data_IF_659909511374
#
_entry.id   IF_659909511374
#
_cell.length_a   1.000
_cell.length_b   1.000
_cell.length_c   1.000
_cell.angle_alpha   90.00
_cell.angle_beta   90.00
_cell.angle_gamma   90.00
#
_symmetry.space_group_name_H-M   'P 1'
#
loop_
_entity.id
_entity.type
_entity.pdbx_description
1 polymer ?
#
# COMPACT_ATOMS: atom_id res chain seq x y z
N UNK A 1 -0.50 14.25 -19.86
CA UNK A 1 -2.28 15.10 -19.93
C UNK A 1 -2.65 14.91 -18.33
N UNK A 2 -2.66 15.48 -17.38
CA UNK A 2 -3.48 15.13 -16.28
C UNK A 2 -5.25 14.75 -16.56
N UNK A 3 -5.93 13.69 -16.73
CA UNK A 3 -6.77 13.30 -17.37
C UNK A 3 -7.88 14.52 -16.38
N UNK A 4 -9.05 14.45 -17.16
CA UNK A 4 -9.94 15.43 -16.25
C UNK A 4 -11.00 14.44 -15.58
N UNK A 5 -10.51 13.85 -15.81
CA UNK A 5 -11.35 12.85 -14.56
C UNK A 5 -10.84 12.82 -12.74
N UNK A 6 -12.45 13.46 -12.42
CA UNK A 6 -12.58 13.92 -10.96
C UNK A 6 -11.87 12.67 -10.41
N UNK A 7 -10.68 12.32 -9.46
CA UNK A 7 -10.31 11.32 -8.35
C UNK A 7 -11.19 10.49 -7.50
N UNK A 8 -11.31 9.13 -7.56
CA UNK A 8 -12.29 8.55 -6.98
C UNK A 8 -11.43 8.26 -5.40
N UNK A 9 -10.76 8.66 -4.93
CA UNK A 9 -9.98 8.93 -3.02
C UNK A 9 -9.01 9.85 -3.64
N UNK A 10 -9.31 10.46 -2.95
CA UNK A 10 -8.10 12.01 -2.68
C UNK A 10 -7.75 12.26 -1.12
N UNK A 11 -6.55 12.24 -0.76
CA UNK A 11 -5.89 11.85 0.47
C UNK A 11 -5.05 13.18 0.52
N UNK A 12 -5.80 13.91 1.58
CA UNK A 12 -4.72 15.48 1.36
C UNK A 12 -4.05 15.47 2.91
N UNK A 13 -3.00 15.61 2.97
CA UNK A 13 -2.07 16.19 4.49
C UNK A 13 -2.26 14.68 5.43
N UNK A 14 -2.44 13.33 5.06
CA UNK A 14 -2.88 12.93 6.30
C UNK A 14 -1.74 12.40 7.17
N UNK A 15 -1.92 12.74 8.39
CA UNK A 15 -1.25 12.59 9.68
C UNK A 15 -1.84 11.69 10.50
N UNK A 16 -1.44 10.54 10.97
CA UNK A 16 -1.63 9.27 12.27
C UNK A 16 -0.25 9.32 13.06
N UNK A 17 -0.79 9.99 14.23
CA UNK A 17 0.02 9.31 15.45
C UNK A 17 -0.24 8.97 16.21
N UNK A 18 0.36 7.71 17.10
CA UNK A 18 0.22 7.00 17.86
C UNK A 18 1.01 7.45 19.27
N UNK A 19 0.34 7.46 20.08
CA UNK A 19 0.79 8.34 21.43
C UNK A 19 1.79 6.81 22.37
N UNK A 20 3.14 7.35 22.55
CA UNK A 20 3.71 6.56 23.70
C UNK A 20 3.47 6.47 24.79
N UNK A 21 3.18 5.36 25.65
CA UNK A 21 2.09 5.71 26.87
C UNK A 21 3.25 4.85 27.98
N UNK A 22 3.84 5.46 28.94
CA UNK A 22 4.47 4.69 30.32
C UNK A 22 4.29 5.05 31.10
N UNK A 23 3.92 3.83 32.22
CA UNK A 23 3.16 3.82 33.63
C UNK A 23 2.00 2.62 33.58
N UNK A 24 1.69 2.13 34.37
CA UNK A 24 0.77 0.96 34.95
C UNK A 24 -0.32 1.61 35.12
N UNK A 25 -0.60 2.27 36.53
CA UNK A 25 -1.60 3.26 36.79
C UNK A 25 -2.22 4.31 36.82
N UNK A 26 -1.33 5.15 36.25
CA UNK A 26 -0.82 6.58 35.85
C UNK A 26 -0.59 6.38 34.04
N UNK A 27 -0.91 6.15 33.28
CA UNK A 27 -1.00 6.52 31.79
C UNK A 27 -0.49 7.43 31.77
N UNK A 28 1.40 8.20 31.93
CA UNK A 28 1.29 9.22 30.46
C UNK A 28 2.19 9.21 29.42
N UNK A 29 1.66 10.19 28.87
CA UNK A 29 2.70 10.36 27.56
C UNK A 29 3.94 10.88 27.36
N UNK A 30 4.85 9.83 27.11
CA UNK A 30 6.33 10.49 26.96
C UNK A 30 7.17 10.38 25.85
N UNK A 31 6.01 10.15 24.51
CA UNK A 31 6.38 10.54 23.29
C UNK A 31 5.41 10.25 22.02
N UNK A 32 6.10 10.44 20.48
CA UNK A 32 4.86 10.15 20.00
C UNK A 32 5.29 9.17 18.81
N UNK A 33 4.74 8.48 18.81
CA UNK A 33 5.45 7.80 17.17
C UNK A 33 4.43 8.39 15.77
N UNK A 34 5.40 8.96 14.64
CA UNK A 34 4.87 9.36 14.08
C UNK A 34 4.52 8.32 12.40
N UNK A 35 3.46 7.53 12.60
CA UNK A 35 3.71 6.50 11.80
C UNK A 35 3.04 6.40 9.94
N UNK A 36 2.41 8.13 10.09
CA UNK A 36 1.92 8.84 8.93
C UNK A 36 2.01 10.27 9.30
N UNK A 37 2.74 11.18 8.07
CA UNK A 37 3.18 12.59 8.68
C UNK A 37 2.95 13.08 6.90
N UNK A 38 2.13 14.00 7.00
CA UNK A 38 1.88 14.45 5.95
C UNK A 38 1.76 14.12 4.37
N UNK A 39 0.58 12.73 4.33
CA UNK A 39 0.58 12.17 2.84
C UNK A 39 -0.45 12.51 1.90
N UNK A 40 0.49 12.66 0.99
CA UNK A 40 -0.89 13.27 0.04
C UNK A 40 -1.07 12.17 -1.77
N UNK A 41 -2.30 11.69 -1.68
CA UNK A 41 -2.28 11.20 -3.13
C UNK A 41 -3.44 11.00 -3.74
N UNK A 42 -4.16 10.68 -4.42
CA UNK A 42 -5.11 10.69 -5.31
C UNK A 42 -5.35 9.18 -6.56
N UNK A 43 -6.26 8.82 -6.03
CA UNK A 43 -6.78 7.09 -7.07
C UNK A 43 -7.96 7.88 -8.08
N UNK A 44 -7.60 7.50 -9.21
CA UNK A 44 -8.55 7.66 -10.06
C UNK A 44 -9.49 6.38 -10.17
N UNK A 45 -10.51 6.57 -11.33
CA UNK A 45 -11.31 5.14 -11.65
C UNK A 45 -10.43 4.43 -12.15
N UNK A 46 -10.80 2.63 -12.03
CA UNK A 46 -9.25 2.19 -12.97
C UNK A 46 -7.88 1.83 -12.73
N UNK A 47 -8.07 2.55 -11.97
CA UNK A 47 -6.37 2.82 -11.60
C UNK A 47 -5.77 1.68 -10.46
N UNK A 48 -4.52 1.26 -10.43
CA UNK A 48 -3.72 0.69 -9.33
C UNK A 48 -3.21 1.60 -9.18
N UNK A 49 -3.21 2.23 -7.60
CA UNK A 49 -1.70 3.39 -6.99
C UNK A 49 -1.29 2.28 -6.25
N UNK A 50 0.54 1.72 -6.41
CA UNK A 50 1.29 1.03 -5.69
C UNK A 50 1.75 1.76 -4.64
N UNK A 51 1.78 1.33 -3.21
CA UNK A 51 2.31 2.05 -2.06
C UNK A 51 3.36 1.23 -1.41
N UNK A 52 4.88 1.41 -1.54
CA UNK A 52 5.73 0.75 -1.28
C UNK A 52 6.70 1.21 -0.79
N UNK A 53 8.03 0.47 -0.09
CA UNK A 53 9.06 1.03 0.85
C UNK A 53 8.90 -0.24 2.15
N UNK A 54 10.02 -0.04 2.81
CA UNK A 54 10.34 -1.09 4.29
C UNK A 54 9.46 -0.56 4.84
N UNK A 55 9.32 -2.31 5.53
CA UNK A 55 8.69 -2.70 6.53
C UNK A 55 8.10 -1.42 7.70
N UNK A 56 7.75 -1.44 8.34
CA UNK A 56 7.22 -0.02 9.02
C UNK A 56 7.33 1.07 8.83
N UNK A 57 7.11 1.54 7.77
CA UNK A 57 7.24 2.99 6.97
C UNK A 57 5.75 3.87 6.87
N UNK A 58 4.93 2.57 7.47
CA UNK A 58 3.43 3.23 7.60
C UNK A 58 2.24 3.31 6.38
N UNK A 59 2.65 1.89 5.56
CA UNK A 59 1.76 1.86 4.49
C UNK A 59 0.47 1.30 5.02
N UNK A 60 0.24 0.22 6.22
CA UNK A 60 -0.78 -0.10 6.19
C UNK A 60 -1.78 0.65 7.25
N UNK A 61 -0.66 1.60 8.16
CA UNK A 61 -1.02 2.57 8.59
C UNK A 61 -2.00 3.82 7.89
N UNK A 62 -1.51 4.33 6.57
CA UNK A 62 -2.46 4.88 5.94
C UNK A 62 -4.01 4.14 5.43
N UNK A 63 -3.43 2.79 5.44
CA UNK A 63 -5.03 2.21 4.94
C UNK A 63 -5.85 2.23 6.00
N UNK A 64 -5.45 1.79 6.74
CA UNK A 64 -5.97 1.72 8.51
C UNK A 64 -7.17 2.77 8.45
N UNK A 65 -6.15 4.24 8.13
CA UNK A 65 -6.28 5.46 8.06
C UNK A 65 -7.85 5.82 7.86
N UNK A 66 -7.46 5.80 6.59
CA UNK A 66 -8.28 5.77 5.41
C UNK A 66 -9.92 4.87 5.24
N UNK A 67 -9.66 3.79 5.70
CA UNK A 67 -10.99 3.38 6.26
C UNK A 67 -11.37 3.31 7.64
N UNK A 68 -10.81 4.71 8.24
CA UNK A 68 -10.93 4.90 9.43
C UNK A 68 -11.78 3.96 10.74
N UNK A 69 -10.15 2.95 10.15
CA UNK A 69 -10.33 1.75 11.47
C UNK A 69 -9.40 2.55 12.70
N UNK A 70 -8.59 3.15 12.17
CA UNK A 70 -7.75 4.31 13.04
C UNK A 70 -8.17 5.50 13.08
N UNK A 71 -8.35 6.08 14.17
CA UNK A 71 -8.79 7.98 13.70
C UNK A 71 -7.52 8.36 13.29
N UNK A 72 -7.72 9.59 12.57
CA UNK A 72 -6.81 10.17 11.37
C UNK A 72 -6.19 11.28 12.78
N UNK A 73 -5.13 12.07 13.06
CA UNK A 73 -4.93 13.05 13.63
C UNK A 73 -4.78 14.08 13.02
N UNK A 74 -4.88 14.36 11.82
CA UNK A 74 -4.49 15.73 11.19
C UNK A 74 -4.88 15.21 9.45
N UNK A 75 -5.24 15.78 8.76
CA UNK A 75 -5.42 16.17 7.10
C UNK A 75 -6.90 15.34 6.77
N UNK A 76 -7.13 14.69 5.68
CA UNK A 76 -9.06 14.83 4.97
C UNK A 76 -8.43 13.58 4.01
N UNK A 77 -9.48 13.01 3.59
CA UNK A 77 -9.33 11.93 3.06
C UNK A 77 -10.91 11.57 2.37
N UNK A 78 -11.12 12.19 0.73
CA UNK A 78 -12.54 12.38 0.01
C UNK A 78 -12.38 10.67 -0.56
N UNK A 79 -14.34 10.12 -0.53
CA UNK A 79 -13.99 9.54 -1.72
C UNK A 79 -15.54 9.77 -2.15
N UNK A 80 -15.43 10.08 -3.63
CA UNK A 80 -16.11 10.70 -4.54
C UNK A 80 -16.33 11.97 -4.01
N UNK A 81 -15.52 12.97 -3.48
CA UNK A 81 -15.91 14.20 -3.34
C UNK A 81 -16.64 14.51 -1.59
N UNK A 82 -16.89 12.99 -1.52
CA UNK A 82 -17.46 12.92 0.45
C UNK A 82 -16.64 13.02 1.28
N UNK A 83 -16.07 13.91 2.17
CA UNK A 83 -15.27 13.83 3.50
C UNK A 83 -15.04 12.56 4.57
N UNK A 84 -14.40 11.79 3.99
CA UNK A 84 -14.34 10.05 4.99
C UNK A 84 -14.61 10.62 5.99
N UNK A 85 -13.84 11.43 6.80
CA UNK A 85 -13.40 12.00 8.36
C UNK A 85 -14.41 12.54 8.96
N UNK A 86 -15.38 13.43 8.64
CA UNK A 86 -16.25 14.27 8.66
C UNK A 86 -17.62 13.18 8.78
N UNK A 87 -17.40 11.89 8.40
CA UNK A 87 -19.23 11.43 8.55
C UNK A 87 -18.90 10.86 9.47
N UNK A 88 -20.39 10.78 10.03
CA UNK A 88 -20.92 10.00 11.18
C UNK A 88 -21.04 8.12 11.05
N UNK A 89 -21.03 7.49 11.94
CA UNK A 89 -20.74 5.79 11.79
C UNK A 89 -21.67 5.64 11.10
N UNK A 90 -23.22 6.27 10.86
CA UNK A 90 -24.08 5.50 9.50
C UNK A 90 -23.63 5.81 7.97
N UNK A 91 -22.83 7.32 8.09
CA UNK A 91 -22.18 7.08 6.63
C UNK A 91 -21.31 7.06 6.10
N UNK A 92 -20.27 6.47 7.17
CA UNK A 92 -19.14 5.07 7.29
C UNK A 92 -19.59 4.23 6.93
N UNK A 93 -20.54 3.12 7.41
CA UNK A 93 -20.97 2.24 7.40
C UNK A 93 -21.67 2.16 5.99
N UNK A 94 -21.91 3.26 5.35
CA UNK A 94 -22.51 3.11 3.76
C UNK A 94 -21.38 3.19 3.13
N UNK A 95 -20.20 4.03 3.09
CA UNK A 95 -18.75 4.25 3.10
C UNK A 95 -18.33 2.74 2.45
N UNK A 96 -18.06 1.77 3.21
CA UNK A 96 -17.74 0.17 3.57
C UNK A 96 -17.89 -0.23 2.77
N UNK A 97 -19.34 -0.05 2.43
CA UNK A 97 -19.67 -1.18 1.20
C UNK A 97 -18.87 -0.82 -0.20
N UNK A 98 -18.29 0.53 -0.64
CA UNK A 98 -17.51 0.85 -1.84
C UNK A 98 -16.60 0.71 -1.53
N UNK A 99 -15.64 0.39 -0.54
CA UNK A 99 -14.35 0.62 0.19
C UNK A 99 -13.89 -0.83 0.80
N UNK A 100 -13.46 -1.64 0.17
CA UNK A 100 -13.37 -3.08 0.33
C UNK A 100 -11.81 -3.19 1.10
N UNK A 101 -11.50 -4.35 1.50
CA UNK A 101 -10.02 -4.38 2.58
C UNK A 101 -9.32 -6.02 1.80
N UNK A 102 -8.38 -6.04 1.58
CA UNK A 102 -8.27 -7.48 1.35
C UNK A 102 -6.46 -7.75 2.55
N UNK A 103 -6.61 -7.88 3.68
CA UNK A 103 -5.53 -7.87 4.53
C UNK A 103 -4.46 -9.15 3.99
N UNK A 104 -3.18 -8.72 4.66
CA UNK A 104 -2.20 -9.69 4.35
C UNK A 104 -2.12 -10.67 4.73
N UNK A 105 -2.87 -11.03 6.15
CA UNK A 105 -2.68 -12.77 6.18
C UNK A 105 -3.91 -13.45 5.99
N UNK A 106 -4.07 -14.33 4.92
CA UNK A 106 -5.24 -14.93 4.91
C UNK A 106 -5.66 -15.89 6.37
N UNK A 107 -4.93 -16.32 7.23
CA UNK A 107 -5.18 -16.94 8.17
C UNK A 107 -5.58 -16.62 9.30
N UNK A 108 -5.60 -15.35 9.64
CA UNK A 108 -6.05 -14.21 10.96
C UNK A 108 -7.24 -14.18 10.08
N UNK A 109 -7.40 -13.25 8.60
CA UNK A 109 -8.64 -12.55 8.21
C UNK A 109 -9.64 -13.19 8.08
N UNK A 110 -9.62 -14.68 7.98
CA UNK A 110 -10.80 -15.76 7.75
C UNK A 110 -11.29 -16.52 9.18
N UNK A 111 -12.65 -16.16 10.03
CA UNK A 111 -12.45 -17.06 10.70
C UNK A 111 -12.59 -18.47 10.69
N UNK A 112 -12.23 -19.15 11.39
CA UNK A 112 -11.86 -20.62 10.96
C UNK A 112 -13.10 -21.75 11.49
N UNK A 113 -13.85 -21.30 12.14
CA UNK A 113 -15.19 -21.45 12.46
C UNK A 113 -16.01 -21.98 11.56
N UNK A 114 -16.38 -20.62 10.54
CA UNK A 114 -17.38 -20.59 9.59
C UNK A 114 -17.05 -21.43 8.20
N UNK A 115 -17.94 -21.19 7.50
CA UNK A 115 -17.94 -22.20 6.13
C UNK A 115 -17.29 -21.24 5.21
N UNK A 116 -16.98 -21.48 3.96
CA UNK A 116 -16.90 -20.75 3.26
C UNK A 116 -17.69 -19.67 2.89
N UNK A 117 -18.79 -20.37 2.73
CA UNK A 117 -20.07 -19.91 2.00
C UNK A 117 -20.45 -18.50 3.10
N UNK A 118 -20.04 -19.17 4.47
CA UNK A 118 -20.52 -17.83 5.81
C UNK A 118 -20.08 -16.84 5.60
N UNK A 119 -18.08 -17.21 5.29
CA UNK A 119 -17.18 -16.24 5.01
C UNK A 119 -17.68 -14.67 3.71
N UNK A 120 -17.94 -15.78 2.63
CA UNK A 120 -17.97 -14.56 1.70
C UNK A 120 -19.49 -14.31 1.70
N UNK A 121 -20.61 -14.64 2.20
CA UNK A 121 -22.00 -14.12 2.82
C UNK A 121 -21.63 -13.08 4.05
N UNK A 122 -21.12 -13.42 4.58
CA UNK A 122 -20.91 -12.46 5.96
C UNK A 122 -21.24 -10.81 5.69
N UNK A 123 -20.63 -9.91 4.44
CA UNK A 123 -20.52 -8.62 4.17
C UNK A 123 -22.07 -8.36 3.86
N UNK A 124 -23.36 -9.55 3.27
CA UNK A 124 -24.62 -9.25 3.10
C UNK A 124 -25.24 -9.26 4.65
N UNK A 125 -24.31 -9.94 6.03
CA UNK A 125 -25.62 -10.13 7.23
C UNK A 125 -24.93 -8.80 8.09
N UNK A 126 -24.36 -7.68 7.34
CA UNK A 126 -23.45 -6.41 8.12
C UNK A 126 -24.59 -5.81 7.41
N UNK A 127 -24.63 -5.57 6.11
CA UNK A 127 -25.19 -4.65 5.28
C UNK A 127 -26.56 -5.26 4.53
N UNK A 128 -27.26 -5.71 5.28
CA UNK A 128 -28.86 -6.20 5.35
C UNK A 128 -29.59 -5.40 4.20
N UNK A 129 -29.81 -5.99 3.89
CA UNK A 129 -31.11 -5.49 2.20
C UNK A 129 -30.31 -5.56 1.24
N UNK A 130 -28.62 -6.02 0.88
CA UNK A 130 -27.77 -5.70 -0.01
C UNK A 130 -28.10 -7.16 -1.52
N UNK A 131 -28.53 -8.70 -0.16
CA UNK A 131 -28.82 -9.72 -0.84
C UNK A 131 -29.66 -10.60 0.11
N UNK A 132 -31.01 -10.66 -0.92
CA UNK A 132 -32.08 -11.37 -0.15
C UNK A 132 -31.46 -12.61 -0.17
N UNK A 133 -31.89 -13.47 1.35
CA UNK A 133 -31.12 -14.84 1.95
C UNK A 133 -31.26 -16.04 0.62
N UNK A 134 -32.49 -15.91 0.15
CA UNK A 134 -32.96 -16.94 -1.21
C UNK A 134 -31.96 -16.79 -1.97
N UNK A 135 -31.51 -15.91 -2.19
CA UNK A 135 -29.95 -15.73 -3.33
C UNK A 135 -28.54 -15.31 -3.01
N UNK A 136 -28.34 -15.58 -1.37
CA UNK A 136 -27.40 -15.49 -1.37
C UNK A 136 -26.27 -16.65 -1.95
N UNK A 137 -26.87 -17.89 -1.39
CA UNK A 137 -26.45 -19.40 -1.76
C UNK A 137 -25.64 -19.14 -3.25
N UNK A 138 -26.16 -18.85 -4.85
CA UNK A 138 -25.61 -19.07 -5.77
C UNK A 138 -25.12 -17.79 -6.06
N UNK A 139 -25.50 -16.54 -5.27
CA UNK A 139 -24.64 -15.15 -5.46
C UNK A 139 -22.58 -15.54 -4.57
N UNK A 140 -22.80 -16.87 -3.60
CA UNK A 140 -21.73 -17.44 -3.08
C UNK A 140 -21.17 -17.91 -4.10
N UNK A 141 -22.13 -18.96 -4.93
CA UNK A 141 -21.14 -19.74 -5.61
C UNK A 141 -20.41 -19.12 -7.21
N UNK A 142 -21.42 -17.67 -7.48
CA UNK A 142 -20.72 -16.75 -8.65
C UNK A 142 -19.54 -16.38 -8.42
N UNK A 143 -19.43 -15.96 -7.16
CA UNK A 143 -18.11 -14.99 -6.27
C UNK A 143 -16.81 -16.29 -6.17
N UNK A 144 -17.05 -17.47 -5.73
CA UNK A 144 -16.24 -18.45 -5.51
C UNK A 144 -15.69 -18.53 -7.33
N UNK A 145 -16.60 -19.24 -8.21
CA UNK A 145 -16.32 -19.58 -9.65
C UNK A 145 -15.38 -17.99 -10.12
N UNK A 146 -15.99 -16.80 -9.75
CA UNK A 146 -15.34 -15.87 -10.40
C UNK A 146 -13.77 -16.11 -10.00
N UNK A 147 -13.28 -15.97 -8.61
CA UNK A 147 -12.03 -16.28 -7.74
C UNK A 147 -11.38 -17.11 -8.62
N UNK A 148 -11.95 -17.98 -9.21
CA UNK A 148 -11.19 -19.59 -9.45
C UNK A 148 -11.51 -20.71 -8.98
N UNK A 149 -12.52 -20.40 -8.14
CA UNK A 149 -12.74 -21.63 -7.18
C UNK A 149 -13.48 -22.46 -7.26
N UNK A 150 -13.91 -23.67 -6.90
CA UNK A 150 -14.79 -24.67 -7.05
C UNK A 150 -15.94 -24.09 -6.12
N UNK A 151 -17.31 -23.68 -7.22
CA UNK A 151 -18.35 -23.47 -6.17
C UNK A 151 -19.36 -24.37 -5.06
N UNK A 152 -18.58 -25.78 -5.52
CA UNK A 152 -19.22 -26.85 -4.40
C UNK A 152 -18.38 -26.81 -3.41
N UNK A 153 -17.42 -26.05 -2.99
CA UNK A 153 -16.69 -25.98 -2.09
C UNK A 153 -17.30 -24.88 -0.66
N UNK A 154 -18.42 -24.51 -1.20
CA UNK A 154 -19.37 -23.16 -0.15
C UNK A 154 -19.24 -24.11 1.02
N UNK A 155 -19.38 -25.13 1.38
CA UNK A 155 -19.58 -25.80 2.91
C UNK A 155 -18.41 -26.24 3.41
N UNK A 156 -17.47 -25.73 2.74
CA UNK A 156 -15.77 -26.12 3.28
C UNK A 156 -15.43 -25.50 3.99
N UNK A 157 -14.63 -25.67 5.43
CA UNK A 157 -13.89 -24.63 5.83
C UNK A 157 -12.57 -24.20 5.80
N UNK A 158 -11.90 -22.87 6.00
CA UNK A 158 -10.67 -22.22 5.41
C UNK A 158 -9.33 -23.87 5.61
N UNK A 159 -9.65 -24.29 7.11
CA UNK A 159 -8.39 -25.56 6.93
C UNK A 159 -8.53 -25.88 5.97
N UNK A 160 -9.02 -26.37 5.22
CA UNK A 160 -9.12 -27.01 3.90
C UNK A 160 -8.59 -27.04 2.71
N UNK A 161 -8.25 -25.37 2.67
CA UNK A 161 -7.89 -24.83 1.57
C UNK A 161 -6.36 -24.51 1.98
N UNK A 162 -5.53 -24.51 0.59
CA UNK A 162 -3.89 -23.73 0.50
C UNK A 162 -3.99 -22.28 0.78
N UNK A 163 -2.81 -21.65 0.97
CA UNK A 163 -2.45 -20.29 1.22
C UNK A 163 -3.28 -18.98 0.20
N UNK A 164 -3.01 -20.00 -1.21
CA UNK A 164 -3.59 -18.60 -1.88
C UNK A 164 -5.17 -19.14 -2.48
N UNK A 165 -5.46 -20.25 -1.74
CA UNK A 165 -7.50 -20.65 -1.80
C UNK A 165 -7.36 -19.58 -1.21
N UNK A 166 -7.23 -19.57 0.56
CA UNK A 166 -7.53 -18.87 1.24
C UNK A 166 -7.62 -17.34 0.57
N UNK A 167 -6.41 -17.22 0.19
CA UNK A 167 -6.61 -15.38 -0.15
C UNK A 167 -7.40 -15.34 -1.29
N UNK A 168 -8.09 -16.12 -2.34
CA UNK A 168 -9.00 -16.05 -3.43
C UNK A 168 -10.24 -16.19 -2.48
N UNK A 169 -10.54 -16.85 -1.30
CA UNK A 169 -12.09 -16.63 -0.14
C UNK A 169 -11.73 -15.03 0.19
N UNK A 170 -10.69 -14.81 0.07
CA UNK A 170 -10.98 -13.17 1.23
C UNK A 170 -10.99 -12.03 0.00
N UNK A 171 -10.55 -12.08 -1.26
CA UNK A 171 -10.55 -11.77 -2.42
C UNK A 171 -12.31 -11.82 -2.83
N UNK A 172 -12.85 -13.33 -3.00
CA UNK A 172 -14.32 -13.56 -2.69
C UNK A 172 -15.29 -12.42 -2.00
N UNK A 173 -14.63 -12.32 -0.56
CA UNK A 173 -15.34 -11.96 0.45
C UNK A 173 -15.48 -10.20 0.45
N UNK A 174 -14.67 -9.74 0.04
CA UNK A 174 -14.13 -8.12 -0.78
C UNK A 174 -15.16 -7.61 -1.80
N UNK A 175 -15.66 -8.58 -2.81
CA UNK A 175 -15.97 -8.97 -3.57
C UNK A 175 -17.85 -8.52 -3.35
N UNK A 176 -18.50 -9.32 -2.51
CA UNK A 176 -19.86 -9.54 -1.92
C UNK A 176 -20.38 -8.11 -2.08
N UNK A 177 -20.00 -7.20 -1.97
CA UNK A 177 -20.61 -5.78 -1.76
C UNK A 177 -20.48 -4.81 -3.31
N UNK A 178 -20.00 -5.24 -4.00
CA UNK A 178 -19.72 -4.50 -5.34
C UNK A 178 -18.77 -3.38 -5.26
N UNK A 179 -17.66 -3.10 -4.30
CA UNK A 179 -16.94 -2.45 -4.29
C UNK A 179 -16.65 -1.77 -5.20
N UNK A 180 -15.67 0.20 -5.10
CA UNK A 180 -15.66 0.50 -6.14
C UNK A 180 -13.91 0.96 -6.31
N UNK A 181 -13.08 0.65 -4.89
CA UNK A 181 -12.12 0.75 -4.43
C UNK A 181 -11.49 -0.64 -3.71
N UNK A 182 -10.57 -1.08 -4.30
CA UNK A 182 -10.10 -2.40 -2.75
C UNK A 182 -8.84 -1.82 -2.34
N UNK A 183 -8.76 -1.80 -1.12
CA UNK A 183 -7.16 -1.90 -0.46
C UNK A 183 -6.51 -3.02 -0.33
N UNK A 184 -5.66 -3.00 -0.71
CA UNK A 184 -4.76 -5.08 -1.11
C UNK A 184 -3.50 -4.30 0.05
N UNK A 185 -3.49 -4.78 1.35
CA UNK A 185 -2.72 -4.43 2.31
C UNK A 185 -1.59 -5.61 1.96
N UNK A 186 -0.90 -5.93 1.64
CA UNK A 186 -0.16 -7.20 1.41
C UNK A 186 -0.37 -8.55 1.01
N UNK A 187 -0.98 -8.40 -0.03
CA UNK A 187 -2.11 -9.15 -0.40
C UNK A 187 -1.98 -10.95 -0.66
N UNK A 188 -0.25 -11.07 -1.02
CA UNK A 188 0.41 -12.38 -1.28
C UNK A 188 1.80 -12.09 -0.77
N UNK A 189 2.07 -11.28 0.40
CA UNK A 189 3.08 -11.19 1.43
C UNK A 189 3.58 -12.65 2.11
N UNK A 190 2.61 -13.38 2.21
CA UNK A 190 2.47 -14.78 2.89
C UNK A 190 2.93 -16.25 1.87
N UNK A 191 2.77 -15.74 0.66
CA UNK A 191 2.49 -16.94 -0.07
C UNK A 191 3.69 -17.12 -1.12
N UNK A 192 3.96 -18.10 -1.50
CA UNK A 192 5.13 -19.16 -2.70
C UNK A 192 5.15 -18.14 -3.76
N UNK A 193 6.07 -17.53 -4.08
CA UNK A 193 6.15 -16.78 -5.74
C UNK A 193 5.28 -17.49 -7.11
N UNK A 194 4.84 -18.61 -7.34
CA UNK A 194 4.05 -18.66 -8.21
C UNK A 194 2.71 -18.98 -7.76
N UNK A 195 2.39 -18.92 -6.25
CA UNK A 195 0.89 -18.40 -6.16
C UNK A 195 0.63 -16.96 -6.13
N UNK A 196 1.48 -16.16 -5.61
CA UNK A 196 1.38 -14.75 -5.84
C UNK A 196 1.24 -14.41 -7.22
N UNK A 197 1.89 -14.68 -8.15
CA UNK A 197 1.79 -14.52 -9.68
C UNK A 197 0.45 -14.54 -9.87
N UNK A 198 -0.61 -15.89 -9.42
CA UNK A 198 -1.71 -16.07 -9.60
C UNK A 198 -2.46 -15.32 -9.08
N UNK A 199 -2.59 -14.82 -8.28
CA UNK A 199 -3.34 -14.08 -7.25
C UNK A 199 -3.22 -12.76 -7.89
N UNK A 200 -2.37 -12.25 -8.59
CA UNK A 200 -1.82 -10.87 -9.30
C UNK A 200 -3.05 -11.08 -10.38
N UNK A 201 -2.15 -12.04 -11.15
CA UNK A 201 -2.78 -11.84 -12.37
C UNK A 201 -4.76 -11.92 -12.23
N UNK A 202 -5.30 -12.61 -11.10
CA UNK A 202 -6.40 -12.63 -10.64
C UNK A 202 -6.77 -11.44 -10.11
N UNK A 203 -6.18 -10.29 -9.62
CA UNK A 203 -6.52 -9.16 -9.10
C UNK A 203 -6.34 -8.08 -10.34
N UNK A 204 -5.61 -8.18 -11.06
CA UNK A 204 -5.76 -7.27 -12.46
C UNK A 204 -7.09 -7.75 -13.75
N UNK A 205 -7.05 -8.91 -13.95
CA UNK A 205 -8.71 -9.72 -14.53
C UNK A 205 -9.90 -9.57 -13.90
N UNK A 206 -9.86 -8.98 -11.99
CA UNK A 206 -11.10 -8.54 -11.39
C UNK A 206 -11.21 -7.06 -11.93
N UNK A 207 -10.23 -6.15 -12.06
CA UNK A 207 -9.78 -4.55 -12.33
C UNK A 207 -10.70 -4.76 -13.91
N UNK A 208 -10.13 -5.17 -14.75
CA UNK A 208 -10.89 -5.34 -15.86
C UNK A 208 -12.37 -5.27 -16.23
N UNK A 209 -12.59 -6.49 -15.37
CA UNK A 209 -14.16 -7.27 -15.69
C UNK A 209 -15.33 -6.47 -14.65
N UNK A 210 -14.75 -5.61 -13.77
CA UNK A 210 -15.66 -4.75 -12.55
C UNK A 210 -15.56 -3.60 -12.60
N UNK A 211 -14.09 -3.23 -13.23
CA UNK A 211 -13.82 -1.66 -13.18
C UNK A 211 -13.56 -1.44 -11.68
N UNK A 212 -12.58 -2.04 -10.97
CA UNK A 212 -12.11 -2.01 -9.96
C UNK A 212 -11.24 -1.07 -10.35
N UNK A 213 -10.73 -0.11 -8.74
CA UNK A 213 -9.48 0.77 -8.45
C UNK A 213 -8.69 0.14 -7.14
N UNK A 214 -7.58 0.14 -7.05
CA UNK A 214 -6.79 -0.39 -5.84
C UNK A 214 -5.87 0.43 -5.76
N UNK A 215 -5.54 0.34 -4.24
CA UNK A 215 -4.58 0.84 -3.50
C UNK A 215 -4.35 -0.79 -2.47
N UNK A 216 -2.69 -0.75 -3.67
CA UNK A 216 -1.87 -1.84 -3.73
C UNK A 216 -0.62 -1.82 -2.63
N UNK A 217 -0.62 -2.09 -1.50
CA UNK A 217 0.01 -1.97 -0.59
C UNK A 217 1.20 -3.42 -0.38
N UNK A 218 2.32 -3.04 -1.15
CA UNK A 218 3.45 -4.26 -1.23
C UNK A 218 5.21 -3.40 -0.48
N UNK A 219 5.54 -4.34 -0.19
CA UNK A 219 6.84 -4.48 -0.05
C UNK A 219 7.96 -4.71 -1.33
N UNK A 220 7.62 -5.72 -2.07
CA UNK A 220 8.45 -5.90 -3.09
C UNK A 220 8.06 -5.17 -3.78
N UNK A 221 8.48 -4.59 -5.16
CA UNK A 221 9.03 -3.63 -5.92
C UNK A 221 8.78 -4.26 -7.19
N UNK A 222 9.01 -5.67 -7.46
CA UNK A 222 8.71 -6.53 -8.68
C UNK A 222 6.94 -6.52 -8.86
N UNK A 223 6.41 -6.95 -7.93
CA UNK A 223 5.46 -7.59 -7.86
C UNK A 223 4.52 -6.04 -8.39
N UNK A 224 4.72 -4.95 -7.77
CA UNK A 224 4.18 -3.36 -7.42
C UNK A 224 4.39 -3.19 -8.98
N UNK A 225 5.66 -3.28 -9.99
CA UNK A 225 5.76 -3.09 -11.21
C UNK A 225 4.73 -3.75 -11.80
N UNK A 226 4.50 -4.56 -11.33
CA UNK A 226 3.81 -5.54 -12.87
C UNK A 226 2.31 -5.36 -12.42
N UNK A 227 1.62 -4.83 -11.14
CA UNK A 227 0.39 -4.82 -10.90
C UNK A 227 0.00 -3.26 -11.47
N UNK A 228 0.85 -2.33 -10.83
CA UNK A 228 0.18 -0.86 -10.88
C UNK A 228 0.46 -0.05 -11.91
N UNK A 229 -0.37 1.01 -12.14
CA UNK A 229 -0.43 2.96 -13.30
C UNK A 229 0.65 3.60 -12.20
N UNK A 230 0.64 3.34 -11.01
CA UNK A 230 1.13 4.86 -10.51
C UNK A 230 2.05 4.09 -9.30
N UNK A 231 3.09 4.86 -9.17
CA UNK A 231 3.64 4.16 -7.96
C UNK A 231 4.01 4.95 -7.12
N UNK A 232 3.70 4.98 -5.32
CA UNK A 232 3.82 5.69 -4.49
C UNK A 232 4.97 5.05 -3.81
N UNK A 233 6.19 5.78 -3.26
CA UNK A 233 7.22 5.52 -2.60
C UNK A 233 7.37 6.21 -1.11
N UNK A 234 7.18 5.32 -0.26
CA UNK A 234 7.16 5.85 1.65
C UNK A 234 7.91 5.69 2.41
N UNK A 235 8.86 6.48 2.78
CA UNK A 235 9.68 6.17 3.88
C UNK A 235 9.20 7.20 5.31
N UNK A 236 9.58 6.93 6.58
CA UNK A 236 9.17 7.18 7.85
C UNK A 236 7.83 7.95 7.79
N UNK A 237 6.48 6.89 7.63
CA UNK A 237 5.19 7.58 7.20
C UNK A 237 5.25 9.13 5.95
N UNK A 238 6.17 9.31 5.03
CA UNK A 238 6.08 10.27 4.12
C UNK A 238 6.52 9.62 2.81
N UNK A 239 5.34 10.40 1.78
CA UNK A 239 5.64 9.90 -0.06
C UNK A 239 7.15 10.73 0.20
N UNK A 240 7.74 10.04 -0.44
CA UNK A 240 9.43 10.70 -1.28
C UNK A 240 9.24 10.74 -2.47
N UNK A 241 8.36 10.14 -3.31
CA UNK A 241 8.92 9.97 -4.56
C UNK A 241 7.18 9.04 -4.52
N UNK A 242 6.56 10.00 -5.92
CA UNK A 242 5.44 9.20 -6.69
C UNK A 242 5.51 9.76 -8.56
N UNK A 243 5.03 8.75 -8.85
CA UNK A 243 5.06 9.09 -10.43
C UNK A 243 4.18 7.79 -10.99
N UNK A 244 4.25 7.52 -12.31
CA UNK A 244 3.76 6.26 -13.27
C UNK A 244 4.87 5.41 -12.81
N UNK A 245 4.66 4.30 -12.92
CA UNK A 245 5.33 2.60 -13.29
C UNK A 245 6.59 3.11 -13.83
N UNK A 246 6.97 3.34 -14.55
CA UNK A 246 7.86 4.15 -15.86
C UNK A 246 8.75 5.07 -15.12
N UNK A 247 8.26 6.14 -14.57
CA UNK A 247 8.99 6.90 -14.18
C UNK A 247 9.53 6.62 -12.70
N UNK A 248 9.13 5.89 -11.92
CA UNK A 248 10.01 5.55 -10.96
C UNK A 248 10.75 4.06 -10.80
N UNK A 249 10.47 3.18 -11.70
CA UNK A 249 11.10 2.51 -12.16
C UNK A 249 12.39 2.20 -12.96
N UNK A 250 12.52 3.13 -14.01
CA UNK A 250 12.98 3.59 -14.99
C UNK A 250 14.11 5.06 -14.78
N UNK A 251 13.53 5.89 -14.15
CA UNK A 251 13.57 6.88 -13.91
C UNK A 251 13.91 7.79 -12.75
N UNK A 252 14.29 6.95 -11.61
CA UNK A 252 13.92 7.16 -10.14
C UNK A 252 14.46 8.65 -9.65
N UNK A 253 14.89 9.47 -9.38
CA UNK A 253 14.85 10.72 -8.93
C UNK A 253 15.41 10.73 -7.30
N UNK A 254 14.70 10.17 -6.71
CA UNK A 254 14.76 10.38 -4.99
C UNK A 254 15.88 9.14 -4.86
N UNK A 255 17.13 9.40 -3.91
CA UNK A 255 18.21 8.29 -3.24
C UNK A 255 17.18 7.27 -2.95
N UNK A 256 16.71 7.30 -2.08
CA UNK A 256 15.97 6.02 -1.53
C UNK A 256 15.12 5.09 -2.09
N UNK A 257 14.93 5.71 -3.15
CA UNK A 257 13.65 5.26 -4.63
C UNK A 257 15.07 4.25 -5.37
N UNK A 258 15.84 5.04 -5.70
CA UNK A 258 17.12 4.56 -6.45
C UNK A 258 17.99 3.03 -5.65
N UNK A 259 17.81 3.28 -4.08
CA UNK A 259 18.36 2.16 -3.56
C UNK A 259 17.73 1.29 -3.45
N UNK A 260 16.75 1.26 -3.02
CA UNK A 260 15.20 0.25 -2.76
C UNK A 260 15.44 -0.51 -4.81
N UNK A 261 15.47 0.09 -5.87
CA UNK A 261 15.65 -0.48 -6.83
C UNK A 261 16.62 -1.13 -7.16
N UNK A 262 17.76 -0.61 -6.51
CA UNK A 262 19.46 -1.48 -6.62
C UNK A 262 19.45 -2.87 -5.50
N UNK A 263 18.16 -3.15 -4.98
CA UNK A 263 18.58 -4.08 -4.01
C UNK A 263 17.29 -4.91 -4.42
N UNK A 264 16.78 -4.99 -5.91
CA UNK A 264 15.74 -6.52 -6.77
C UNK A 264 16.70 -6.79 -7.51
N UNK A 265 16.81 -8.19 -7.22
CA UNK A 265 17.60 -9.14 -7.68
C UNK A 265 17.06 -9.14 -9.11
N UNK A 266 18.42 -8.75 -10.09
CA UNK A 266 17.76 -9.19 -11.31
C UNK A 266 17.94 -10.47 -11.43
N UNK A 267 17.44 -11.12 -12.48
CA UNK A 267 17.67 -12.43 -13.27
C UNK A 267 18.71 -12.29 -14.39
N UNK A 268 19.77 -11.75 -14.28
CA UNK A 268 20.47 -11.58 -15.32
C UNK A 268 22.34 -11.84 -14.76
N UNK A 269 22.73 -13.03 -14.94
CA UNK A 269 23.97 -13.60 -14.27
C UNK A 269 25.09 -12.37 -15.02
N UNK A 270 25.22 -11.83 -16.11
CA UNK A 270 25.93 -10.83 -16.63
C UNK A 270 26.09 -9.36 -16.33
N UNK A 271 25.01 -9.08 -15.22
CA UNK A 271 24.48 -7.91 -14.84
C UNK A 271 24.87 -8.28 -13.43
N UNK A 272 25.27 -9.20 -12.50
CA UNK A 272 25.52 -9.38 -11.33
C UNK A 272 26.80 -8.38 -10.87
N UNK A 273 27.29 -7.76 -11.64
CA UNK A 273 28.54 -6.76 -11.57
C UNK A 273 28.33 -5.64 -11.27
N UNK A 274 27.22 -4.91 -11.51
CA UNK A 274 27.03 -3.31 -12.05
C UNK A 274 26.71 -2.75 -10.31
N UNK A 275 27.49 -2.00 -9.85
CA UNK A 275 27.44 -1.34 -8.66
C UNK A 275 25.78 -1.43 -7.87
N UNK A 276 25.98 -1.96 -6.83
CA UNK A 276 24.57 -2.11 -6.05
C UNK A 276 24.86 -1.47 -4.79
N UNK A 277 23.59 -0.13 -4.97
CA UNK A 277 23.59 0.71 -4.14
C UNK A 277 23.17 0.35 -2.48
N UNK A 278 24.58 0.03 -1.88
CA UNK A 278 23.62 -0.98 -0.33
C UNK A 278 23.53 0.20 0.81
N UNK A 279 22.37 -0.06 1.07
CA UNK A 279 21.91 1.46 2.34
C UNK A 279 22.60 1.17 3.24
N UNK A 280 23.65 1.88 3.72
CA UNK A 280 24.12 1.76 4.69
C UNK A 280 22.95 1.76 6.33
N UNK A 281 23.21 1.39 7.41
CA UNK A 281 22.68 2.08 8.61
C UNK A 281 21.09 1.71 8.62
N UNK A 282 20.63 1.52 9.99
CA UNK A 282 19.18 1.13 10.76
C UNK A 282 18.51 2.36 9.78
N UNK A 283 16.96 1.87 9.77
CA UNK A 283 15.78 2.66 9.44
C UNK A 283 15.83 3.27 10.81
N UNK A 284 16.10 4.44 10.56
CA UNK A 284 15.82 5.83 12.21
C UNK A 284 13.97 5.32 12.97
N UNK A 285 14.28 5.74 14.19
CA UNK A 285 12.90 5.48 14.80
C UNK A 285 11.47 6.06 14.55
N UNK A 286 10.40 5.86 13.90
CA UNK A 286 9.46 6.96 13.83
C UNK A 286 8.96 7.19 15.03
N UNK A 287 9.59 7.57 16.10
CA UNK A 287 9.21 7.80 17.63
C UNK A 287 10.33 9.42 17.78
N UNK A 288 11.36 9.14 16.86
CA UNK A 288 12.56 9.98 16.51
C UNK A 288 12.98 10.55 15.73
N UNK A 289 12.08 10.79 14.78
CA UNK A 289 12.67 10.48 13.33
C UNK A 289 13.52 11.76 12.81
N UNK A 290 14.71 11.55 12.11
CA UNK A 290 16.19 12.99 11.90
C UNK A 290 15.22 14.17 11.59
N UNK A 291 16.25 15.46 11.53
CA UNK A 291 15.53 16.75 11.53
C UNK A 291 15.58 16.72 9.93
N UNK A 292 15.13 17.47 9.10
CA UNK A 292 14.76 17.93 7.58
C UNK A 292 14.47 16.82 7.10
N UNK A 293 15.27 16.35 6.26
CA UNK A 293 15.43 15.09 5.29
C UNK A 293 15.18 13.74 6.18
N UNK A 294 14.07 13.44 6.14
CA UNK A 294 14.18 11.88 7.11
C UNK A 294 15.19 11.22 6.76
N UNK A 295 15.51 10.97 4.92
CA UNK A 295 16.37 10.02 4.55
C UNK A 295 17.69 10.20 4.72
N UNK A 296 18.13 11.58 5.39
CA UNK A 296 19.40 11.87 5.37
C UNK A 296 20.55 11.49 5.70
N UNK A 297 20.30 10.67 6.98
CA UNK A 297 20.86 9.40 7.51
C UNK A 297 21.59 8.07 7.02
N UNK A 298 20.98 8.20 5.94
CA UNK A 298 21.36 7.09 5.25
C UNK A 298 21.34 7.30 3.26
N UNK A 299 21.48 8.93 3.53
CA UNK A 299 21.81 9.36 1.94
C UNK A 299 22.91 9.45 1.70
N UNK A 300 23.48 8.77 0.33
CA UNK A 300 25.08 9.44 -0.18
C UNK A 300 25.01 10.81 -0.75
N UNK A 301 23.92 10.98 -1.05
CA UNK A 301 24.06 12.61 -1.99
C UNK A 301 23.65 13.45 -0.57
N UNK A 302 23.73 13.59 0.71
CA UNK A 302 23.27 14.38 2.35
C UNK A 302 24.16 15.63 2.12
N UNK A 303 23.79 16.79 2.25
CA UNK A 303 24.11 17.83 2.34
C UNK A 303 23.29 19.29 3.69
N UNK A 304 24.06 19.83 4.04
CA UNK A 304 24.34 20.64 5.45
C UNK A 304 22.64 20.91 5.07
N UNK A 305 22.02 21.09 3.72
CA UNK A 305 20.12 21.70 3.98
C UNK A 305 19.09 20.68 3.71
N UNK A 306 20.01 19.38 4.03
CA UNK A 306 18.77 18.26 4.39
C UNK A 306 18.85 18.15 5.69
N UNK A 307 19.59 18.78 6.75
CA UNK A 307 19.47 18.52 8.04
C UNK A 307 18.41 19.58 8.44
N UNK A 308 18.72 20.57 7.97
CA UNK A 308 18.04 22.15 8.45
C UNK A 308 16.52 22.31 7.90
N UNK A 309 16.37 21.43 6.91
CA UNK A 309 14.88 21.93 5.71
C UNK A 309 14.63 20.74 5.58
N UNK A 310 13.32 20.79 5.46
CA UNK A 310 12.65 19.64 5.21
C UNK A 310 12.12 19.53 3.68
N UNK A 311 12.59 18.59 2.61
CA UNK A 311 12.40 18.92 0.85
C UNK A 311 10.54 18.61 1.02
N UNK A 312 10.15 19.81 0.02
CA UNK A 312 8.65 19.31 -0.22
C UNK A 312 8.45 18.63 -1.75
N UNK A 313 7.62 17.80 -1.50
CA UNK A 313 7.27 16.91 -2.86
C UNK A 313 6.63 17.57 -3.77
N UNK A 314 7.95 17.87 -4.72
CA UNK A 314 7.42 18.71 -5.62
C UNK A 314 8.73 18.05 -7.09
N UNK A 315 8.28 18.50 -8.26
CA UNK A 315 8.90 18.92 -9.36
C UNK A 315 10.42 19.45 -9.67
N UNK A 316 11.43 19.51 -8.79
CA UNK A 316 11.78 20.36 -9.14
C UNK A 316 13.28 20.61 -10.22
N UNK A 317 13.28 19.84 -10.90
CA UNK A 317 14.51 19.60 -12.25
C UNK A 317 13.82 19.49 -13.16
N UNK A 318 12.20 19.40 -13.58
CA UNK A 318 11.19 19.00 -14.97
C UNK A 318 11.34 17.49 -15.27
N UNK A 319 11.64 16.48 -14.97
CA UNK A 319 11.64 15.48 -14.54
C UNK A 319 10.35 14.23 -15.23
N UNK A 320 9.37 15.01 -14.68
CA UNK A 320 8.01 14.64 -14.88
C UNK A 320 7.04 14.00 -13.93
N UNK A 321 8.08 13.59 -12.43
CA UNK A 321 7.02 13.43 -11.12
C UNK A 321 7.78 13.86 -10.25
N UNK A 322 6.73 13.97 -9.26
CA UNK A 322 7.47 15.04 -8.17
C UNK A 322 8.40 14.20 -7.15
N UNK A 323 9.36 14.57 -6.36
CA UNK A 323 10.46 13.90 -5.33
C UNK A 323 10.82 14.83 -4.39
N UNK A 324 10.69 14.02 -3.35
CA UNK A 324 10.84 15.06 -1.94
C UNK A 324 12.44 14.55 -1.56
N UNK A 325 13.50 15.51 -2.52
CA UNK A 325 14.49 15.56 -2.19
C UNK A 325 15.46 16.83 -3.12
N UNK A 326 16.06 17.62 -2.43
CA UNK A 326 16.70 18.99 -2.86
C UNK A 326 17.18 18.67 -3.82
N UNK A 327 17.84 17.59 -4.13
CA UNK A 327 19.09 17.11 -5.45
C UNK A 327 18.57 15.29 -5.96
N UNK A 328 17.17 15.77 -6.34
CA UNK A 328 16.48 14.92 -7.25
C UNK A 328 17.43 15.07 -8.85
N UNK A 329 17.66 13.69 -9.38
CA UNK A 329 18.59 13.69 -10.06
C UNK A 329 18.49 11.89 -10.48
N UNK A 330 17.97 11.65 -11.85
CA UNK A 330 18.02 10.59 -12.20
C UNK A 330 19.64 9.95 -12.39
N UNK A 331 21.13 10.85 -12.46
CA UNK A 331 22.04 10.19 -12.20
C UNK A 331 22.93 10.33 -11.03
N UNK A 332 23.31 9.19 -10.51
CA UNK A 332 23.98 8.90 -9.61
C UNK A 332 25.52 10.14 -10.36
N UNK A 333 25.73 11.22 -9.48
CA UNK A 333 26.60 12.06 -9.54
C UNK A 333 27.90 11.52 -9.53
N UNK A 334 28.89 11.55 -10.43
CA UNK A 334 30.38 10.89 -9.98
C UNK A 334 30.85 11.93 -9.02
N UNK A 335 30.51 13.08 -8.63
CA UNK A 335 31.11 14.28 -8.19
C UNK A 335 31.06 14.40 -6.48
N UNK A 336 30.07 13.11 -5.60
CA UNK A 336 29.93 13.32 -4.58
C UNK A 336 30.63 11.92 -4.42
N UNK A 337 31.63 12.02 -3.69
CA UNK A 337 32.28 10.58 -3.21
C UNK A 337 32.04 8.95 -3.51
N UNK A 338 32.05 8.42 -4.72
CA UNK A 338 31.49 7.28 -4.98
C UNK A 338 31.40 6.42 -3.41
N UNK A 339 30.02 5.92 -3.36
CA UNK A 339 29.77 5.00 -2.73
C UNK A 339 30.63 3.89 -2.05
N UNK A 340 30.98 3.41 -0.99
CA UNK A 340 32.12 2.46 -0.64
C UNK A 340 31.38 1.15 -1.66
N UNK A 341 31.62 0.92 -2.87
CA UNK A 341 31.98 -0.17 -3.18
C UNK A 341 32.79 -1.25 -2.37
N UNK A 342 31.79 -1.99 -1.65
CA UNK A 342 32.80 -3.36 -0.48
C UNK A 342 32.92 -3.97 -1.75
N UNK A 343 34.15 -4.00 -2.23
CA UNK A 343 34.99 -5.10 -3.50
C UNK A 343 34.56 -6.83 -2.23
N UNK A 344 33.74 -7.58 -3.10
CA UNK A 344 33.81 -9.05 -2.76
C UNK A 344 35.19 -9.47 -2.48
N UNK A 345 35.41 -9.90 -0.89
CA UNK A 345 36.29 -10.80 -0.58
C UNK A 345 35.77 -12.39 -1.16
#
# INVERSE_FOLDING_TARGET
MPSSQEPLLRVEGLVKYFPILRGILFKRQVGTIKAVDGVNFELFPRETLGLVGESGCGKSTVAKTILRLDEPTEGKAYFEGRDIFAMNKKELRSLRREIQVIFQDPYSSLNPRMTVGDIVAEPWEIHRGESPKSQQRQKVQDLLHLVGLNPDHINRFPHQFSGGQRQRIGVARALALNPKVIICDEPVSALDVSVQAQVINLLESLQDELNLAYVFIAHDLSIVRHISDRVAVMYLGRIVEIGTEEEIYDKPTHPYTQALLAAVPVPNPDQAGTSRVILEGDVPSPADPPSGCTFRTRCWKVQDICAQEVPELIDRFGHGHPSRCFFADTKISESVGAPIIAEPE
#
